data_IF_714278738281
#
_entry.id   IF_714278738281
#
_cell.length_a   1.000
_cell.length_b   1.000
_cell.length_c   1.000
_cell.angle_alpha   90.00
_cell.angle_beta   90.00
_cell.angle_gamma   90.00
#
_symmetry.space_group_name_H-M   'P 1'
#
loop_
_entity.id
_entity.type
_entity.pdbx_description
1 polymer ?
#
# COMPACT_ATOMS: atom_id res chain seq x y z
N UNK A 1 -12.43 25.51 -21.53
CA UNK A 1 -13.75 24.20 -21.19
C UNK A 1 -13.93 23.26 -22.21
N UNK A 2 -13.46 22.10 -21.84
CA UNK A 2 -12.83 21.15 -22.33
C UNK A 2 -13.76 19.69 -22.18
N UNK A 3 -14.99 19.55 -22.68
CA UNK A 3 -15.47 18.64 -22.92
C UNK A 3 -15.22 17.46 -22.97
N UNK A 4 -14.57 17.70 -23.71
CA UNK A 4 -14.11 16.20 -23.97
C UNK A 4 -12.98 15.46 -22.95
N UNK A 5 -12.53 16.23 -22.02
CA UNK A 5 -11.48 15.76 -20.87
C UNK A 5 -12.79 15.01 -19.90
N UNK A 6 -13.93 15.36 -19.80
CA UNK A 6 -15.23 14.84 -18.51
C UNK A 6 -15.52 13.37 -18.96
N UNK A 7 -15.84 13.34 -20.20
CA UNK A 7 -16.12 11.98 -20.73
C UNK A 7 -15.13 11.07 -20.75
N UNK A 8 -13.96 11.23 -21.22
CA UNK A 8 -12.59 10.45 -21.05
C UNK A 8 -11.96 10.02 -19.71
N UNK A 9 -12.71 10.99 -18.55
CA UNK A 9 -12.21 10.87 -17.46
C UNK A 9 -12.89 10.35 -16.64
N UNK A 10 -14.96 9.97 -17.08
CA UNK A 10 -15.85 9.05 -16.69
C UNK A 10 -15.52 7.89 -17.30
N UNK A 11 -15.25 7.39 -18.64
CA UNK A 11 -14.83 6.04 -19.40
C UNK A 11 -13.59 5.98 -18.57
N UNK A 12 -12.61 6.03 -18.14
CA UNK A 12 -11.33 5.69 -17.47
C UNK A 12 -11.42 5.28 -16.49
N UNK A 13 -12.49 6.24 -15.29
CA UNK A 13 -12.94 5.73 -14.27
C UNK A 13 -13.71 4.61 -14.07
N UNK A 14 -14.47 4.62 -15.14
CA UNK A 14 -15.60 3.27 -15.53
C UNK A 14 -14.34 1.57 -15.60
N UNK A 15 -14.07 2.13 -16.39
CA UNK A 15 -12.71 1.17 -16.85
C UNK A 15 -11.77 0.53 -16.03
N UNK A 16 -11.63 1.66 -15.32
CA UNK A 16 -10.80 1.45 -13.98
C UNK A 16 -11.23 0.23 -12.92
N UNK A 17 -12.61 0.89 -12.22
CA UNK A 17 -13.53 0.36 -11.93
C UNK A 17 -13.98 -1.29 -12.28
N UNK A 18 -14.60 -1.67 -13.61
CA UNK A 18 -14.38 -2.80 -13.90
C UNK A 18 -13.27 -3.46 -14.31
N UNK A 19 -12.07 -2.90 -14.53
CA UNK A 19 -10.73 -3.82 -13.79
C UNK A 19 -10.59 -4.33 -12.60
N UNK A 20 -10.57 -3.52 -11.72
CA UNK A 20 -10.18 -3.34 -10.20
C UNK A 20 -11.44 -4.56 -9.64
N UNK A 21 -12.60 -4.66 -10.16
CA UNK A 21 -13.89 -5.36 -9.54
C UNK A 21 -13.43 -7.00 -10.00
N UNK A 22 -12.68 -7.04 -11.23
CA UNK A 22 -12.53 -8.06 -12.37
C UNK A 22 -11.72 -8.44 -11.48
N UNK A 23 -10.61 -7.95 -11.28
CA UNK A 23 -9.29 -8.36 -10.33
C UNK A 23 -9.62 -8.84 -9.47
N UNK A 24 -10.66 -8.42 -8.77
CA UNK A 24 -11.00 -8.44 -7.07
C UNK A 24 -11.57 -10.19 -7.36
N UNK A 25 -12.77 -10.37 -8.27
CA UNK A 25 -13.61 -11.36 -8.32
C UNK A 25 -12.81 -12.56 -9.14
N UNK A 26 -11.60 -12.48 -9.88
CA UNK A 26 -10.97 -13.24 -10.45
C UNK A 26 -10.45 -13.99 -9.25
N UNK A 27 -9.54 -13.00 -8.20
CA UNK A 27 -8.60 -13.29 -7.05
C UNK A 27 -9.58 -14.09 -6.05
N UNK A 28 -11.02 -14.04 -6.10
CA UNK A 28 -11.85 -14.55 -4.99
C UNK A 28 -11.99 -15.98 -5.66
N UNK A 29 -12.00 -16.05 -6.60
CA UNK A 29 -12.48 -16.92 -7.42
C UNK A 29 -11.49 -18.08 -8.09
N UNK A 30 -10.18 -17.80 -7.75
CA UNK A 30 -8.87 -18.24 -7.70
C UNK A 30 -8.30 -19.07 -6.33
N UNK A 31 -8.73 -17.67 -5.51
CA UNK A 31 -8.80 -18.31 -4.07
C UNK A 31 -9.45 -19.32 -3.64
N UNK A 32 -10.45 -19.88 -4.71
CA UNK A 32 -11.20 -20.71 -3.92
C UNK A 32 -10.71 -22.00 -4.41
N UNK A 33 -10.15 -21.98 -5.70
CA UNK A 33 -9.79 -23.20 -6.54
C UNK A 33 -8.25 -23.87 -5.74
N UNK A 34 -7.56 -23.02 -5.23
CA UNK A 34 -6.15 -22.89 -4.61
C UNK A 34 -7.05 -24.40 -3.17
N UNK A 35 -5.41 -25.18 -3.77
CA UNK A 35 -5.86 -26.60 -2.38
C UNK A 35 -5.59 -25.77 -1.06
N UNK A 36 -6.41 -25.87 0.22
CA UNK A 36 -6.22 -25.33 1.17
C UNK A 36 -5.15 -25.63 2.34
N UNK A 37 -3.98 -27.21 1.39
CA UNK A 37 -2.87 -27.05 2.56
C UNK A 37 -1.49 -27.58 1.57
N UNK A 38 -0.65 -26.42 1.90
CA UNK A 38 0.72 -26.91 0.87
C UNK A 38 1.71 -25.57 1.12
N UNK A 39 2.98 -25.60 0.43
CA UNK A 39 3.96 -24.65 0.29
C UNK A 39 3.39 -23.21 -0.07
N UNK A 40 2.36 -23.88 -1.08
CA UNK A 40 1.77 -22.23 -2.00
C UNK A 40 1.03 -21.22 -1.28
N UNK A 41 0.43 -21.80 -0.19
CA UNK A 41 -0.38 -20.88 0.68
C UNK A 41 1.00 -20.13 1.41
N UNK A 42 1.85 -20.55 2.05
CA UNK A 42 2.53 -20.18 2.95
C UNK A 42 3.40 -19.30 1.97
N UNK A 43 3.68 -18.97 0.39
CA UNK A 43 4.15 -18.63 -0.74
C UNK A 43 2.94 -17.26 -0.61
N UNK A 44 1.81 -17.46 -0.87
CA UNK A 44 0.45 -16.45 -0.90
C UNK A 44 0.98 -15.64 0.22
N UNK A 45 0.85 -15.97 1.50
CA UNK A 45 1.05 -15.11 2.90
C UNK A 45 2.18 -14.50 2.88
N UNK A 46 2.89 -14.27 2.35
CA UNK A 46 4.06 -13.62 2.03
C UNK A 46 3.90 -12.73 0.86
N UNK A 47 2.83 -12.68 0.40
CA UNK A 47 2.67 -11.77 -1.22
C UNK A 47 2.44 -10.33 -0.75
N UNK A 48 1.66 -10.73 0.66
CA UNK A 48 1.17 -8.60 1.23
C UNK A 48 2.23 -8.18 1.15
N UNK A 49 3.45 -9.00 2.49
CA UNK A 49 4.45 -8.35 3.27
C UNK A 49 5.48 -7.89 2.07
N UNK A 50 5.77 -9.21 0.95
CA UNK A 50 7.01 -8.86 -0.01
C UNK A 50 6.34 -7.34 -1.27
N UNK A 51 5.09 -6.99 -1.08
CA UNK A 51 4.78 -6.30 -2.00
C UNK A 51 4.77 -4.87 -1.16
N UNK A 52 4.14 -4.47 -0.12
CA UNK A 52 4.57 -3.75 0.78
C UNK A 52 5.84 -3.35 0.86
N UNK A 53 6.77 -4.48 0.80
CA UNK A 53 8.09 -4.08 1.26
C UNK A 53 8.68 -3.23 -0.19
N UNK A 54 8.31 -3.85 -1.14
CA UNK A 54 8.87 -3.57 -2.91
C UNK A 54 8.29 -2.09 -2.97
N UNK A 55 7.24 -1.54 -2.11
CA UNK A 55 7.12 -0.56 -2.40
C UNK A 55 7.44 0.49 -1.76
N UNK A 56 8.04 -0.15 -0.17
CA UNK A 56 7.75 1.19 0.63
C UNK A 56 9.80 1.01 0.62
N UNK A 57 10.61 0.14 0.48
CA UNK A 57 11.98 0.60 0.13
C UNK A 57 12.18 1.30 -0.84
N UNK A 58 11.94 1.36 -2.32
CA UNK A 58 12.18 2.65 -3.45
C UNK A 58 11.50 3.83 -2.69
N UNK A 59 10.79 3.93 -2.13
CA UNK A 59 10.44 5.53 -1.32
C UNK A 59 11.18 5.73 -0.22
N UNK A 60 11.76 5.08 0.43
CA UNK A 60 13.45 5.10 1.63
C UNK A 60 14.16 6.00 1.01
N UNK A 61 14.65 5.29 -0.55
CA UNK A 61 15.75 5.36 -1.54
C UNK A 61 15.35 6.57 -2.18
N UNK A 62 14.36 7.41 -2.46
CA UNK A 62 13.99 8.21 -2.58
C UNK A 62 13.79 10.01 -1.97
N UNK A 63 13.91 9.62 -0.06
CA UNK A 63 13.28 10.17 0.74
C UNK A 63 15.27 10.82 1.07
N UNK A 64 15.67 9.67 1.15
CA UNK A 64 17.05 9.51 1.24
C UNK A 64 17.48 9.10 3.22
N UNK A 65 18.84 9.62 3.56
CA UNK A 65 19.10 9.24 5.26
C UNK A 65 17.69 9.20 6.01
N UNK A 66 17.03 10.83 5.57
CA UNK A 66 15.91 11.29 6.61
C UNK A 66 14.84 10.20 6.28
N UNK A 67 14.42 9.67 4.91
CA UNK A 67 13.61 8.20 5.26
C UNK A 67 13.38 7.00 5.60
N UNK A 68 14.93 6.74 6.29
CA UNK A 68 15.68 5.77 6.70
C UNK A 68 15.10 5.91 8.70
N UNK A 69 15.34 7.17 8.81
CA UNK A 69 15.03 7.48 10.38
C UNK A 69 13.49 7.60 10.74
N UNK A 70 12.60 8.18 9.79
CA UNK A 70 11.35 8.31 9.90
C UNK A 70 10.50 6.65 9.33
N UNK A 71 10.87 5.57 9.06
CA UNK A 71 10.95 4.45 8.86
C UNK A 71 11.28 3.70 10.05
N UNK A 72 12.22 3.84 10.86
CA UNK A 72 13.04 3.28 11.89
C UNK A 72 12.08 3.93 13.53
N UNK A 73 11.91 5.23 13.13
CA UNK A 73 10.67 5.78 14.10
C UNK A 73 9.53 5.53 14.19
N UNK A 74 8.84 5.25 13.12
CA UNK A 74 7.44 4.87 13.15
C UNK A 74 7.52 3.10 13.31
N UNK A 75 8.16 2.59 12.55
CA UNK A 75 9.06 0.87 13.20
C UNK A 75 8.39 0.90 14.93
N UNK A 76 9.30 1.50 15.12
CA UNK A 76 9.50 1.97 16.74
C UNK A 76 7.87 1.74 17.36
N UNK A 77 7.37 3.16 16.87
CA UNK A 77 6.41 3.33 17.61
C UNK A 77 5.21 2.17 17.17
N UNK A 78 5.00 1.51 15.97
CA UNK A 78 3.91 0.82 15.37
C UNK A 78 4.05 -0.64 16.71
N UNK A 79 5.41 -1.03 16.76
CA UNK A 79 5.32 -2.01 17.83
C UNK A 79 4.93 -1.96 19.24
N UNK A 80 4.73 -0.62 19.48
CA UNK A 80 4.78 -0.34 20.77
C UNK A 80 3.09 -0.41 21.25
N UNK A 81 2.32 -0.28 20.40
CA UNK A 81 1.36 0.78 20.06
C UNK A 81 -0.18 -0.12 20.83
N UNK A 82 -0.18 -1.56 20.27
CA UNK A 82 -1.09 -2.75 19.72
C UNK A 82 -2.73 -1.92 19.18
N UNK A 83 -2.78 -1.20 18.95
CA UNK A 83 -4.02 -0.16 18.47
C UNK A 83 -3.49 0.03 17.11
N UNK A 84 -4.33 -0.11 15.72
CA UNK A 84 -3.85 0.25 14.73
C UNK A 84 -4.34 1.50 14.31
N UNK A 85 -5.45 2.19 14.68
CA UNK A 85 -5.54 3.37 14.48
C UNK A 85 -4.10 4.74 14.70
N UNK A 86 -4.07 4.41 16.11
CA UNK A 86 -2.70 5.61 16.85
C UNK A 86 -1.62 4.99 16.10
N UNK A 87 -1.18 3.84 15.25
CA UNK A 87 -0.22 3.67 14.89
C UNK A 87 -0.50 4.53 13.42
N UNK A 88 -1.41 4.37 12.56
CA UNK A 88 -1.65 5.07 11.14
C UNK A 88 -1.44 6.37 11.84
N UNK A 89 -1.84 7.30 12.83
CA UNK A 89 -1.81 9.02 13.08
C UNK A 89 -0.04 8.79 13.20
N UNK A 90 0.49 8.05 14.15
CA UNK A 90 1.33 8.38 14.62
C UNK A 90 2.35 8.61 13.30
N UNK A 91 2.65 7.37 12.45
CA UNK A 91 2.80 7.34 11.48
C UNK A 91 3.13 8.29 10.42
N UNK A 92 1.67 8.95 9.98
CA UNK A 92 1.34 10.11 9.60
C UNK A 92 1.84 11.47 9.71
N UNK A 93 2.02 11.43 11.24
CA UNK A 93 2.43 12.87 11.98
C UNK A 93 4.15 12.70 11.70
N UNK A 94 4.97 11.85 11.49
CA UNK A 94 6.30 11.47 11.79
C UNK A 94 6.54 11.70 10.64
N UNK A 95 5.98 11.15 8.89
CA UNK A 95 6.16 12.03 7.63
C UNK A 95 5.88 12.94 7.43
N UNK A 96 4.58 13.65 8.09
CA UNK A 96 4.15 15.21 7.53
C UNK A 96 5.56 16.05 8.16
N UNK A 97 6.03 15.77 9.50
CA UNK A 97 7.18 16.38 10.14
C UNK A 97 8.10 16.00 9.46
N UNK A 98 8.71 15.01 9.33
CA UNK A 98 9.88 14.77 8.17
C UNK A 98 9.64 15.43 6.79
N UNK A 99 8.74 15.79 5.85
CA UNK A 99 8.24 16.40 5.12
C UNK A 99 8.54 17.89 5.19
N UNK A 100 7.79 18.31 6.46
CA UNK A 100 7.81 19.92 6.97
C UNK A 100 9.67 20.18 7.22
N UNK A 101 10.44 19.30 7.46
CA UNK A 101 11.28 19.58 7.61
C UNK A 101 12.83 19.37 6.15
N UNK A 102 12.24 19.42 5.45
CA UNK A 102 12.84 19.18 4.10
C UNK A 102 12.52 20.89 3.58
N UNK A 103 12.91 21.99 3.74
CA UNK A 103 13.09 22.75 2.67
C UNK A 103 14.53 22.70 2.55
#
# INVERSE_FOLDING_TARGET
MFPAIENQVFLAVGLAAIATYSLRLGGLLLASRFPKSGRFRKGMDALPGALLFSLVVPTIVTEGLWGVLATILTAAVVLRSHNTLVAMLVGMLVIYVARQFKL
#
